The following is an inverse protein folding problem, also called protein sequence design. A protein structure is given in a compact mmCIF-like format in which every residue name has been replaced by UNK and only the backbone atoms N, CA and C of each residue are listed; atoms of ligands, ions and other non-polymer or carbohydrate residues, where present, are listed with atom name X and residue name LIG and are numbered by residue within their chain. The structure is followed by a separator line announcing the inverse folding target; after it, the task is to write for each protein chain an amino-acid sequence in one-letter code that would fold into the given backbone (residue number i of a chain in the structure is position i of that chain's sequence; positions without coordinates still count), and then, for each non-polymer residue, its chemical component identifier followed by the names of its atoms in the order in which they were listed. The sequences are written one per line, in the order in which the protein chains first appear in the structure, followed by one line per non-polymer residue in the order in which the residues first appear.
data_IF_332895620546
#
_entry.id   IF_332895620546
#
_cell.length_a   1.000
_cell.length_b   1.000
_cell.length_c   1.000
_cell.angle_alpha   90.00
_cell.angle_beta   90.00
_cell.angle_gamma   90.00
#
_symmetry.space_group_name_H-M   'P 1'
#
loop_
_entity.id
_entity.type
_entity.pdbx_description
1 polymer ?
#
# COMPACT_ATOMS: atom_id res chain seq x y z
N UNK A 1 -3.74 18.66 -21.27
CA UNK A 1 -3.33 19.89 -19.20
C UNK A 1 -1.63 20.25 -19.93
N UNK A 2 -2.26 21.24 -19.84
CA UNK A 2 -0.39 22.00 -20.14
C UNK A 2 0.32 21.76 -18.74
N UNK A 3 1.40 21.08 -18.95
CA UNK A 3 3.20 21.33 -18.29
C UNK A 3 2.62 22.19 -17.42
N UNK A 4 2.58 22.08 -16.26
CA UNK A 4 2.78 22.97 -14.71
C UNK A 4 3.51 21.60 -14.05
N UNK A 5 4.34 21.50 -13.60
CA UNK A 5 5.40 21.31 -12.87
C UNK A 5 4.37 20.84 -11.42
N UNK A 6 5.35 19.81 -10.74
CA UNK A 6 4.84 19.84 -9.73
C UNK A 6 5.12 21.17 -8.53
N UNK A 7 6.39 21.37 -8.63
CA UNK A 7 6.77 22.83 -7.83
C UNK A 7 5.84 23.74 -8.52
N UNK A 8 5.23 24.00 -9.74
CA UNK A 8 4.42 25.54 -9.96
C UNK A 8 3.11 25.38 -8.87
N UNK A 9 2.77 23.77 -8.82
CA UNK A 9 1.26 23.80 -8.00
C UNK A 9 1.78 24.03 -6.81
N UNK A 10 3.10 23.53 -6.30
CA UNK A 10 3.57 23.89 -4.90
C UNK A 10 3.59 25.10 -4.47
N UNK A 11 4.14 25.71 -5.71
CA UNK A 11 4.35 27.09 -5.39
C UNK A 11 3.12 28.29 -5.24
N UNK A 12 1.88 27.93 -6.03
CA UNK A 12 0.80 28.53 -6.24
C UNK A 12 0.03 28.05 -5.09
N UNK A 13 -0.02 26.59 -4.52
CA UNK A 13 -0.40 26.41 -3.07
C UNK A 13 0.36 27.17 -1.77
N UNK A 14 1.73 26.91 -1.84
CA UNK A 14 2.32 27.98 -0.37
C UNK A 14 2.17 29.53 -0.82
N UNK A 15 2.21 30.13 -1.80
CA UNK A 15 1.30 31.25 -1.83
C UNK A 15 0.17 31.52 -1.33
N UNK A 16 -1.02 30.91 -1.61
CA UNK A 16 -2.15 31.11 -1.10
C UNK A 16 -2.32 30.29 1.14
N UNK A 17 -0.96 30.31 1.44
CA UNK A 17 -1.11 30.00 2.97
C UNK A 17 -1.48 28.10 3.17
N UNK A 18 -1.16 27.37 1.85
CA UNK A 18 -0.99 26.20 2.42
C UNK A 18 0.11 25.40 3.29
N UNK A 19 0.13 24.96 4.22
CA UNK A 19 0.93 24.09 4.97
C UNK A 19 1.28 22.62 4.59
N UNK A 20 0.45 21.60 4.78
CA UNK A 20 -0.10 20.73 4.10
C UNK A 20 -0.69 19.90 2.73
N UNK A 21 0.81 19.64 2.07
CA UNK A 21 0.83 19.25 0.40
C UNK A 21 0.94 17.81 0.09
N UNK A 22 -0.36 17.05 -0.17
CA UNK A 22 -0.38 15.71 -0.40
C UNK A 22 -0.70 15.63 -2.08
N UNK A 23 -0.03 14.67 -2.17
CA UNK A 23 0.45 14.22 -3.29
C UNK A 23 0.27 12.26 -3.46
N UNK A 24 -0.84 11.67 -4.54
CA UNK A 24 -1.40 10.73 -4.61
C UNK A 24 -0.61 10.22 -6.02
N UNK A 25 0.29 8.95 -6.16
CA UNK A 25 0.34 8.12 -7.14
C UNK A 25 1.73 9.28 -7.39
N UNK A 26 2.40 9.52 -6.87
CA UNK A 26 3.68 10.49 -7.71
C UNK A 26 4.57 9.51 -8.44
N UNK A 27 4.55 8.57 -8.35
CA UNK A 27 5.22 7.89 -9.62
C UNK A 27 5.14 8.20 -10.75
N UNK A 28 3.24 8.81 -11.31
CA UNK A 28 3.47 9.09 -12.47
C UNK A 28 3.82 10.80 -12.67
N UNK A 29 4.70 11.07 -12.03
CA UNK A 29 5.42 12.33 -12.61
C UNK A 29 6.85 11.56 -13.03
N UNK A 30 7.39 11.71 -14.02
CA UNK A 30 8.66 10.88 -14.10
C UNK A 30 9.72 11.99 -13.38
N UNK A 31 9.49 13.57 -13.02
CA UNK A 31 10.25 14.09 -12.75
C UNK A 31 10.19 14.61 -11.17
N UNK A 32 9.28 13.83 -10.43
CA UNK A 32 8.81 14.00 -9.11
C UNK A 32 10.28 14.19 -7.89
N UNK A 33 11.12 13.49 -8.55
CA UNK A 33 12.13 13.20 -7.44
C UNK A 33 12.90 14.62 -7.17
N UNK A 34 13.07 15.62 -8.57
CA UNK A 34 13.78 16.54 -8.86
C UNK A 34 12.78 17.95 -8.34
N UNK A 35 11.65 17.87 -8.48
CA UNK A 35 10.29 18.41 -8.13
C UNK A 35 10.41 18.60 -6.42
N UNK A 36 10.57 17.38 -6.05
CA UNK A 36 10.15 17.08 -4.56
C UNK A 36 11.83 17.93 -3.67
N UNK A 37 12.44 17.89 -4.36
CA UNK A 37 13.89 18.73 -3.62
C UNK A 37 13.63 19.80 -4.13
N UNK A 38 13.80 20.22 -4.80
CA UNK A 38 12.66 21.90 -5.39
C UNK A 38 12.13 22.62 -4.02
N UNK A 39 10.62 21.74 -4.23
CA UNK A 39 9.45 22.18 -2.88
C UNK A 39 10.60 22.40 -1.74
N UNK A 40 11.43 21.24 -0.99
CA UNK A 40 11.74 21.24 -0.01
C UNK A 40 12.91 22.17 0.52
N UNK A 41 13.77 22.41 -0.89
CA UNK A 41 14.83 23.27 -0.12
C UNK A 41 13.98 24.83 -0.61
N UNK A 42 13.00 24.92 -0.63
CA UNK A 42 12.53 26.60 -1.19
C UNK A 42 10.98 26.73 0.18
N UNK A 43 10.54 25.75 0.57
CA UNK A 43 9.40 26.13 1.04
C UNK A 43 9.05 25.51 2.21
N UNK A 44 8.44 25.80 2.85
CA UNK A 44 8.39 25.57 4.66
C UNK A 44 6.78 24.06 4.26
N UNK A 45 6.87 23.75 3.42
CA UNK A 45 5.78 22.66 3.36
C UNK A 45 6.01 21.36 4.38
N UNK A 46 4.79 20.89 4.58
CA UNK A 46 5.26 19.83 4.79
C UNK A 46 4.23 18.73 3.69
N UNK A 47 5.21 17.75 3.01
CA UNK A 47 4.67 17.03 1.71
C UNK A 47 4.42 15.77 2.45
N UNK A 48 3.43 15.00 2.05
CA UNK A 48 3.22 13.70 2.09
C UNK A 48 3.08 13.30 0.61
N UNK A 49 3.28 12.02 0.23
CA UNK A 49 3.09 11.32 -1.06
C UNK A 49 3.15 10.35 -0.67
N UNK A 50 2.27 9.57 -1.69
CA UNK A 50 2.49 8.32 -1.93
C UNK A 50 2.45 7.74 -3.61
N UNK A 51 2.82 6.27 -3.36
CA UNK A 51 3.19 5.93 -4.71
C UNK A 51 3.12 4.19 -4.73
N UNK A 52 2.90 3.72 -5.87
CA UNK A 52 2.47 1.76 -5.72
C UNK A 52 3.55 1.20 -6.23
N UNK A 53 4.52 1.95 -6.99
CA UNK A 53 6.06 1.45 -7.57
C UNK A 53 7.00 1.88 -6.52
N UNK A 54 7.44 0.80 -5.58
CA UNK A 54 8.25 0.77 -4.98
C UNK A 54 9.52 1.23 -5.09
N UNK A 55 9.99 0.15 -6.62
CA UNK A 55 11.52 -0.02 -7.49
C UNK A 55 11.46 2.13 -7.81
N UNK A 56 10.61 2.61 -8.31
CA UNK A 56 10.79 4.28 -8.89
C UNK A 56 10.66 4.84 -8.07
N UNK A 57 10.31 4.85 -6.63
CA UNK A 57 10.32 5.24 -5.11
C UNK A 57 11.73 5.11 -4.84
N UNK A 58 12.33 3.72 -4.35
CA UNK A 58 13.55 2.99 -4.39
C UNK A 58 14.69 4.18 -5.15
N UNK A 59 14.57 4.07 -6.41
CA UNK A 59 15.63 4.66 -7.19
C UNK A 59 15.83 5.73 -6.85
N UNK A 60 14.55 6.68 -7.03
CA UNK A 60 14.63 8.39 -6.52
C UNK A 60 14.81 8.52 -5.13
N UNK A 61 15.11 7.41 -4.35
CA UNK A 61 14.90 7.76 -2.41
C UNK A 61 16.60 8.00 -2.53
N UNK A 62 17.86 7.80 -3.17
CA UNK A 62 18.91 7.79 -3.13
C UNK A 62 19.21 9.55 -3.32
N UNK A 63 17.95 10.24 -4.21
CA UNK A 63 18.06 11.48 -4.35
C UNK A 63 17.35 12.21 -3.38
N UNK A 64 16.29 11.38 -2.94
CA UNK A 64 15.34 11.88 -1.38
C UNK A 64 16.33 11.82 -0.62
N UNK A 65 17.06 11.29 0.05
CA UNK A 65 17.63 10.00 1.13
C UNK A 65 17.71 11.22 2.51
N UNK A 66 17.70 12.83 2.48
CA UNK A 66 17.95 13.37 3.78
C UNK A 66 16.94 14.24 3.75
N UNK A 67 15.87 13.90 2.78
CA UNK A 67 14.69 15.06 2.43
C UNK A 67 12.94 14.45 2.81
N UNK A 68 13.33 13.22 2.73
CA UNK A 68 11.98 11.98 2.95
C UNK A 68 12.30 11.03 3.54
N UNK A 69 11.03 10.55 4.47
CA UNK A 69 11.00 9.37 5.24
C UNK A 69 10.04 8.51 4.38
N UNK A 70 10.53 7.25 4.41
CA UNK A 70 9.34 6.19 3.65
C UNK A 70 9.13 5.58 4.62
N UNK A 71 7.71 5.34 4.84
CA UNK A 71 7.13 4.28 5.20
C UNK A 71 6.87 3.27 4.30
N UNK A 72 6.69 2.20 4.92
CA UNK A 72 5.54 0.90 3.77
C UNK A 72 4.60 0.66 4.38
N UNK A 73 3.81 0.28 3.66
CA UNK A 73 2.17 -0.06 4.14
C UNK A 73 2.24 -0.88 3.27
N UNK A 74 2.37 -2.12 4.41
CA UNK A 74 1.86 -3.85 4.01
C UNK A 74 0.43 -4.29 3.60
N UNK A 75 0.29 -5.25 3.39
CA UNK A 75 -1.08 -5.86 3.24
C UNK A 75 -1.61 -5.81 4.99
N UNK A 76 -3.36 -6.01 5.07
CA UNK A 76 -3.39 -6.02 6.89
C UNK A 76 -2.83 -7.39 7.61
N UNK A 77 -2.02 -7.51 8.28
CA UNK A 77 -2.30 -8.74 8.93
C UNK A 77 -3.53 -9.57 9.44
N UNK A 78 -3.39 -10.75 10.27
CA UNK A 78 -4.48 -10.87 10.50
C UNK A 78 -5.19 -10.13 11.64
N UNK A 79 -4.13 -9.49 12.62
CA UNK A 79 -4.67 -8.95 14.23
C UNK A 79 -5.18 -7.80 13.43
N UNK A 80 -5.09 -6.64 12.74
CA UNK A 80 -5.56 -5.57 11.59
C UNK A 80 -6.99 -6.18 10.98
N UNK A 81 -6.73 -7.09 10.62
CA UNK A 81 -8.00 -7.62 9.84
C UNK A 81 -9.06 -7.90 11.24
N UNK A 82 -8.84 -8.50 12.44
CA UNK A 82 -9.76 -8.81 13.14
C UNK A 82 -10.08 -7.35 13.49
N UNK A 83 -9.01 -6.52 14.03
CA UNK A 83 -9.51 -5.20 14.76
C UNK A 83 -10.46 -4.25 13.69
N UNK A 84 -10.63 -4.56 12.40
CA UNK A 84 -11.21 -3.30 11.74
C UNK A 84 -12.81 -4.36 11.44
N UNK A 85 -12.80 -5.64 11.67
CA UNK A 85 -13.94 -6.57 11.42
C UNK A 85 -14.23 -6.15 12.94
N UNK A 86 -14.16 -6.46 14.15
CA UNK A 86 -14.82 -6.20 15.47
C UNK A 86 -14.84 -5.09 16.15
N UNK A 87 -14.29 -3.93 15.56
CA UNK A 87 -13.71 -2.55 16.15
C UNK A 87 -13.53 -2.54 17.12
N UNK A 88 -12.43 -3.77 17.65
CA UNK A 88 -11.49 -3.94 18.81
C UNK A 88 -10.48 -3.45 18.70
N UNK A 89 -9.70 -3.42 19.70
CA UNK A 89 -8.12 -3.14 19.73
C UNK A 89 -7.61 -4.71 20.34
N UNK A 90 -6.50 -4.88 19.60
CA UNK A 90 -5.57 -6.37 20.26
C UNK A 90 -4.20 -6.26 20.48
N UNK A 91 -3.96 -6.16 21.90
CA UNK A 91 -2.55 -6.21 22.89
C UNK A 91 -1.73 -7.27 21.67
N UNK A 92 -0.30 -6.38 21.48
CA UNK A 92 0.25 -7.18 21.05
C UNK A 92 1.21 -7.61 22.15
N UNK A 93 2.05 -9.02 21.69
CA UNK A 93 2.76 -9.82 22.62
C UNK A 93 3.81 -9.67 22.09
N UNK A 94 4.92 -10.02 22.75
CA UNK A 94 6.80 -10.02 22.61
C UNK A 94 6.19 -11.89 22.21
N UNK A 95 7.11 -12.24 21.67
CA UNK A 95 7.44 -13.75 21.65
C UNK A 95 8.08 -14.32 23.36
N UNK A 96 8.26 -13.60 23.96
CA UNK A 96 8.85 -14.07 25.75
C UNK A 96 7.32 -14.41 26.40
N UNK A 97 6.70 -13.00 26.33
CA UNK A 97 4.91 -13.12 26.78
C UNK A 97 4.40 -14.72 26.29
N UNK A 98 4.14 -14.46 24.73
CA UNK A 98 3.82 -15.77 24.59
C UNK A 98 4.29 -17.19 24.68
N UNK A 99 5.34 -17.49 24.92
CA UNK A 99 6.10 -18.32 25.21
C UNK A 99 5.52 -18.78 26.64
N UNK A 100 5.95 -17.96 27.84
CA UNK A 100 5.57 -17.93 28.81
C UNK A 100 3.86 -17.95 29.46
N UNK A 101 2.88 -17.16 28.70
CA UNK A 101 1.46 -16.80 29.08
C UNK A 101 0.88 -17.07 27.76
N UNK A 102 1.28 -18.65 26.75
CA UNK A 102 0.08 -18.29 25.97
C UNK A 102 -1.19 -19.20 26.21
N UNK A 103 -1.57 -19.78 27.40
CA UNK A 103 -2.85 -20.32 27.85
C UNK A 103 -3.42 -19.14 28.09
N UNK A 104 -3.42 -17.84 29.22
CA UNK A 104 -4.31 -16.84 29.51
C UNK A 104 -4.49 -16.11 28.30
N UNK A 105 -2.95 -15.65 27.42
CA UNK A 105 -3.15 -14.44 26.36
C UNK A 105 -4.58 -15.46 25.27
N UNK A 106 -4.93 -16.67 24.96
CA UNK A 106 -5.13 -17.74 24.28
C UNK A 106 -6.89 -17.42 24.61
N UNK A 107 -6.77 -17.63 26.22
CA UNK A 107 -7.97 -17.54 26.85
C UNK A 107 -8.43 -15.74 26.92
N UNK A 108 -8.38 -15.15 26.74
CA UNK A 108 -8.36 -13.69 27.20
C UNK A 108 -9.04 -13.29 25.79
N UNK A 109 -7.95 -14.02 24.85
CA UNK A 109 -8.23 -13.72 23.18
C UNK A 109 -9.79 -14.07 22.24
N UNK A 110 -10.07 -15.60 23.24
CA UNK A 110 -11.29 -16.31 23.00
C UNK A 110 -12.82 -15.85 23.42
N UNK A 111 -12.02 -15.31 24.85
CA UNK A 111 -13.63 -14.65 25.45
C UNK A 111 -14.08 -13.50 24.05
N UNK A 112 -13.31 -12.61 23.78
CA UNK A 112 -13.62 -11.20 23.02
C UNK A 112 -13.85 -11.96 21.18
N UNK A 113 -13.27 -12.55 20.60
CA UNK A 113 -13.62 -13.48 19.24
C UNK A 113 -13.44 -14.44 19.27
N UNK A 114 -13.94 -15.38 17.73
CA UNK A 114 -13.67 -16.62 16.91
C UNK A 114 -12.32 -16.58 16.55
N UNK A 115 -11.35 -16.83 16.94
CA UNK A 115 -9.86 -16.97 16.27
C UNK A 115 -10.12 -17.53 14.68
N UNK A 116 -10.42 -18.91 14.72
CA UNK A 116 -10.51 -19.80 13.51
C UNK A 116 -11.56 -19.02 12.88
N UNK A 117 -12.88 -18.81 12.80
CA UNK A 117 -13.79 -18.20 12.07
C UNK A 117 -13.62 -17.16 11.19
N UNK A 118 -12.49 -16.05 12.17
CA UNK A 118 -11.96 -14.92 11.75
C UNK A 118 -10.67 -14.85 10.70
N UNK A 119 -9.87 -16.33 11.26
CA UNK A 119 -9.07 -16.60 10.18
C UNK A 119 -9.31 -17.23 8.92
N UNK A 120 -10.42 -18.09 8.97
CA UNK A 120 -10.77 -18.69 7.51
C UNK A 120 -11.42 -17.16 6.34
N UNK A 121 -12.17 -16.07 7.43
CA UNK A 121 -12.52 -14.78 6.70
C UNK A 121 -11.45 -14.29 6.23
N UNK A 122 -10.50 -14.41 7.11
CA UNK A 122 -8.70 -13.60 6.64
C UNK A 122 -8.07 -14.28 5.41
N UNK A 123 -8.39 -15.77 5.19
CA UNK A 123 -7.57 -16.53 4.27
C UNK A 123 -8.98 -16.13 3.09
N UNK A 124 -10.04 -15.98 3.21
CA UNK A 124 -10.66 -15.70 1.83
C UNK A 124 -10.56 -13.85 1.36
N UNK A 125 -10.54 -13.14 2.28
CA UNK A 125 -10.78 -11.66 1.62
C UNK A 125 -9.46 -11.20 2.87
N UNK A 126 -9.04 -11.27 3.76
CA UNK A 126 -8.16 -10.49 4.85
C UNK A 126 -7.28 -9.46 4.16
N UNK A 127 -6.60 -9.94 3.46
CA UNK A 127 -5.18 -9.32 2.64
C UNK A 127 -5.11 -7.33 2.68
N UNK A 128 -6.68 -7.25 2.00
CA UNK A 128 -6.71 -5.68 1.38
C UNK A 128 -8.30 -5.29 2.08
N UNK A 129 -7.86 -3.69 2.52
CA UNK A 129 -9.22 -3.33 2.98
C UNK A 129 -10.79 -2.82 2.14
N UNK A 130 -10.51 -2.87 0.92
CA UNK A 130 -11.58 -2.82 0.27
C UNK A 130 -12.80 -4.00 0.23
N UNK A 131 -12.29 -5.45 0.65
CA UNK A 131 -13.59 -6.25 0.67
C UNK A 131 -14.17 -5.85 2.08
N UNK A 132 -14.23 -4.80 2.86
CA UNK A 132 -15.62 -4.15 3.40
C UNK A 132 -16.77 -3.62 2.97
N UNK A 133 -16.26 -2.91 1.45
CA UNK A 133 -17.31 -2.03 0.34
C UNK A 133 -18.57 -3.49 0.01
N UNK A 134 -17.46 -4.24 -0.17
CA UNK A 134 -18.67 -5.46 -1.10
C UNK A 134 -17.98 -6.89 -1.05
N UNK A 135 -18.45 -7.64 -0.55
CA UNK A 135 -18.04 -9.11 -0.25
C UNK A 135 -18.12 -9.41 -1.89
N UNK A 136 -19.61 -9.55 -2.36
CA UNK A 136 -19.67 -10.04 -3.47
C UNK A 136 -18.71 -9.67 -4.59
N UNK A 137 -18.52 -8.34 -4.36
CA UNK A 137 -17.79 -7.87 -5.75
C UNK A 137 -16.36 -8.09 -5.47
N UNK A 138 -15.77 -8.13 -4.19
CA UNK A 138 -14.53 -8.23 -3.82
C UNK A 138 -13.35 -9.18 -4.68
N UNK A 139 -13.83 -10.33 -4.89
CA UNK A 139 -13.38 -11.17 -6.43
C UNK A 139 -12.91 -10.76 -7.47
N UNK A 140 -14.23 -9.38 -8.09
CA UNK A 140 -13.60 -8.86 -9.32
C UNK A 140 -13.03 -7.76 -9.19
N UNK A 141 -13.26 -7.05 -8.15
CA UNK A 141 -11.89 -5.76 -7.56
C UNK A 141 -10.85 -6.31 -7.60
N UNK A 142 -10.20 -7.17 -6.84
CA UNK A 142 -8.96 -8.11 -6.78
C UNK A 142 -8.53 -8.37 -8.00
N UNK A 143 -9.41 -8.79 -9.13
CA UNK A 143 -8.80 -9.37 -10.34
C UNK A 143 -8.68 -8.22 -11.27
N UNK A 144 -9.10 -7.55 -11.07
CA UNK A 144 -9.29 -5.64 -11.89
C UNK A 144 -7.72 -5.31 -11.39
N UNK A 145 -7.71 -4.94 -10.16
CA UNK A 145 -6.51 -4.91 -9.71
C UNK A 145 -4.91 -5.38 -9.52
N UNK A 146 -5.29 -6.65 -10.62
CA UNK A 146 -3.62 -7.59 -10.36
C UNK A 146 -3.97 -7.50 -12.33
N UNK A 147 -4.64 -7.31 -12.49
CA UNK A 147 -4.73 -7.04 -14.21
C UNK A 147 -3.90 -5.95 -14.63
N UNK A 148 -4.44 -4.56 -13.77
CA UNK A 148 -3.94 -3.05 -13.80
C UNK A 148 -2.89 -3.15 -13.21
N UNK A 149 -2.38 -4.05 -12.41
CA UNK A 149 -0.86 -4.06 -12.23
C UNK A 149 -0.17 -4.59 -12.80
N UNK A 150 -0.25 -5.18 -13.73
CA UNK A 150 0.68 -6.28 -14.62
C UNK A 150 0.28 -5.76 -15.81
N UNK A 151 -0.46 -5.02 -16.32
CA UNK A 151 -0.54 -4.09 -17.60
C UNK A 151 -0.20 -2.75 -17.64
N UNK A 152 -0.33 -2.06 -16.51
CA UNK A 152 0.28 -0.64 -16.29
C UNK A 152 1.56 -0.71 -15.31
N UNK A 153 1.49 -0.96 -14.17
CA UNK A 153 2.52 -1.09 -13.72
C UNK A 153 3.80 -1.53 -14.00
N UNK A 154 3.73 -2.66 -14.25
CA UNK A 154 4.53 -3.58 -14.54
C UNK A 154 5.43 -3.36 -15.86
N UNK A 155 4.63 -2.84 -16.75
CA UNK A 155 4.81 -2.25 -17.89
C UNK A 155 5.44 -1.01 -17.84
N UNK A 156 5.63 -0.31 -17.35
CA UNK A 156 5.49 1.24 -17.03
C UNK A 156 7.47 1.25 -16.22
N UNK A 157 7.45 0.27 -15.05
CA UNK A 157 8.63 0.18 -14.44
C UNK A 157 9.58 -0.78 -15.46
N UNK A 158 9.35 -1.90 -15.75
CA UNK A 158 10.19 -2.75 -16.23
C UNK A 158 10.54 -2.54 -17.90
N UNK A 159 9.71 -1.87 -18.28
CA UNK A 159 9.77 -1.87 -19.79
C UNK A 159 9.67 -3.39 -20.55
N UNK A 160 8.78 -4.17 -20.14
CA UNK A 160 8.21 -5.40 -21.01
C UNK A 160 7.63 -5.48 -21.41
N UNK A 161 7.79 -5.98 -22.75
CA UNK A 161 7.17 -6.61 -23.89
C UNK A 161 5.65 -6.64 -23.58
N UNK A 162 4.56 -6.01 -24.07
CA UNK A 162 3.40 -6.23 -24.03
C UNK A 162 3.32 -7.92 -24.39
N UNK A 163 3.79 -8.41 -25.27
CA UNK A 163 3.52 -9.72 -25.71
C UNK A 163 3.95 -10.70 -24.57
N UNK A 164 4.58 -10.66 -23.42
CA UNK A 164 4.97 -11.31 -22.84
C UNK A 164 3.69 -11.34 -21.48
N UNK A 165 3.16 -10.16 -21.47
CA UNK A 165 1.94 -10.15 -20.29
C UNK A 165 1.18 -11.50 -20.11
N UNK A 166 0.43 -11.98 -21.61
CA UNK A 166 -0.03 -12.54 -21.82
C UNK A 166 0.20 -14.21 -21.21
N UNK A 167 1.59 -14.14 -21.57
CA UNK A 167 2.13 -15.14 -20.94
C UNK A 167 2.44 -15.45 -19.06
N UNK A 168 2.54 -14.06 -18.46
CA UNK A 168 2.67 -13.90 -17.16
C UNK A 168 1.66 -14.40 -16.46
N UNK A 169 0.43 -13.57 -17.16
CA UNK A 169 -1.22 -13.89 -16.85
C UNK A 169 -1.50 -15.70 -16.53
N UNK A 170 -0.86 -16.11 -17.53
CA UNK A 170 -1.04 -17.12 -17.16
C UNK A 170 -0.31 -18.29 -16.24
N UNK A 171 1.24 -17.90 -16.02
CA UNK A 171 1.91 -18.24 -15.06
C UNK A 171 0.99 -18.24 -13.40
N UNK A 172 0.79 -16.80 -13.67
CA UNK A 172 -0.12 -16.88 -12.30
C UNK A 172 -1.55 -17.32 -11.76
N UNK A 173 -2.21 -17.80 -13.05
CA UNK A 173 -3.21 -18.82 -13.09
C UNK A 173 -2.97 -19.89 -13.20
N UNK A 174 -1.73 -21.06 -13.50
CA UNK A 174 -1.12 -21.94 -13.84
C UNK A 174 -1.04 -22.15 -12.03
N UNK A 175 -0.71 -21.46 -11.42
CA UNK A 175 -0.40 -21.10 -9.80
C UNK A 175 -1.04 -21.27 -8.84
N UNK A 176 -2.30 -20.36 -9.27
CA UNK A 176 -3.29 -20.33 -8.32
C UNK A 176 -4.28 -21.81 -8.67
N UNK A 177 -4.06 -22.59 -9.35
CA UNK A 177 -4.57 -23.54 -10.40
C UNK A 177 -4.19 -25.00 -9.87
N UNK A 178 -2.77 -24.83 -9.74
CA UNK A 178 -2.37 -26.13 -8.91
C UNK A 178 -2.53 -26.32 -8.04
N UNK A 179 -3.23 -27.75 -7.42
CA UNK A 179 -3.70 -28.14 -5.67
C UNK A 179 -2.80 -29.06 -5.08
#
# INVERSE_FOLDING_TARGET
MSGESLYDIAEAFYARGGKLFVIDEIHKNEHFSKDLKAIYDVFELQVLFSGSSALQIENSLADLSRRAVIHTLGVLSLREFCELQTKQTFQSYTLEEILQNHEDIVFEIKKQIQPLELFNDYLQFGCYPFYQESLSDYPIKLLEVINLTIDSDLCGIYNIDPSKLNKLKKIIYMLCSTK
#
